data_IF_141317625133
#
_entry.id   IF_141317625133
#
_cell.length_a   1.000
_cell.length_b   1.000
_cell.length_c   1.000
_cell.angle_alpha   90.00
_cell.angle_beta   90.00
_cell.angle_gamma   90.00
#
_symmetry.space_group_name_H-M   'P 1'
#
loop_
_entity.id
_entity.type
_entity.pdbx_description
1 polymer ?
#
# COMPACT_ATOMS: atom_id res chain seq x y z
N UNK A 1 6.86 -27.28 -5.62
CA UNK A 1 6.87 -26.25 -4.83
C UNK A 1 7.20 -26.08 -3.12
N UNK A 2 7.43 -26.50 -2.36
CA UNK A 2 7.16 -27.30 -1.02
C UNK A 2 8.48 -26.09 0.03
N UNK A 3 9.01 -25.59 -0.31
CA UNK A 3 10.16 -25.04 0.66
C UNK A 3 10.31 -23.76 1.02
N UNK A 4 9.04 -23.24 0.40
CA UNK A 4 9.07 -21.82 0.82
C UNK A 4 7.88 -21.35 1.64
N UNK A 5 6.50 -22.44 1.86
CA UNK A 5 5.63 -22.04 3.12
C UNK A 5 5.76 -22.54 4.02
N UNK A 6 5.68 -21.98 4.94
CA UNK A 6 5.66 -22.45 6.72
C UNK A 6 4.26 -22.25 6.94
N UNK A 7 4.07 -23.70 7.37
CA UNK A 7 2.73 -23.83 8.03
C UNK A 7 2.32 -24.60 9.89
N UNK A 8 3.63 -24.89 10.03
CA UNK A 8 3.81 -24.90 11.48
C UNK A 8 4.95 -23.96 12.50
N UNK A 9 4.33 -24.08 13.77
CA UNK A 9 5.14 -23.53 14.86
C UNK A 9 6.22 -24.05 14.57
N UNK A 10 6.86 -24.78 14.48
CA UNK A 10 8.19 -25.07 14.46
C UNK A 10 9.09 -24.36 12.98
N UNK A 11 8.41 -24.27 12.43
CA UNK A 11 8.91 -23.57 10.86
C UNK A 11 9.50 -22.09 10.84
N UNK A 12 8.75 -21.56 11.91
CA UNK A 12 9.16 -20.11 12.00
C UNK A 12 10.18 -19.57 12.62
N UNK A 13 11.09 -20.79 13.33
CA UNK A 13 12.75 -20.56 13.57
C UNK A 13 13.19 -20.65 12.81
N UNK A 14 13.11 -21.17 11.68
CA UNK A 14 13.66 -21.43 10.09
C UNK A 14 13.84 -20.02 9.67
N UNK A 15 12.12 -19.79 9.44
CA UNK A 15 12.13 -18.31 9.01
C UNK A 15 13.17 -16.94 9.43
N UNK A 16 12.85 -17.07 10.59
CA UNK A 16 13.61 -16.23 11.70
C UNK A 16 14.97 -16.76 11.62
N UNK A 17 15.71 -17.57 11.43
CA UNK A 17 16.65 -18.02 11.18
C UNK A 17 17.46 -17.45 9.94
N UNK A 18 16.54 -17.72 8.99
CA UNK A 18 17.11 -16.49 7.68
C UNK A 18 17.16 -15.45 7.45
N UNK A 19 16.13 -14.66 8.40
CA UNK A 19 16.00 -13.22 8.04
C UNK A 19 16.96 -12.46 8.63
N UNK A 20 17.48 -12.91 10.05
CA UNK A 20 18.45 -12.73 10.96
C UNK A 20 19.96 -13.05 10.01
N UNK A 21 20.17 -14.02 9.25
CA UNK A 21 21.32 -14.72 9.06
C UNK A 21 21.66 -13.42 7.71
N UNK A 22 20.65 -13.41 7.32
CA UNK A 22 21.33 -12.55 5.90
C UNK A 22 22.11 -11.20 6.24
N UNK A 23 22.37 -11.29 7.47
CA UNK A 23 22.97 -9.79 7.93
C UNK A 23 22.84 -9.01 7.49
N UNK A 24 22.14 -8.26 6.33
CA UNK A 24 21.42 -7.21 5.23
C UNK A 24 21.24 -6.07 6.47
N UNK A 25 20.13 -6.58 7.44
CA UNK A 25 19.49 -5.84 8.33
C UNK A 25 18.18 -4.94 7.55
N UNK A 26 18.21 -5.75 6.21
CA UNK A 26 16.97 -5.31 5.49
C UNK A 26 16.03 -6.01 5.06
N UNK A 27 14.36 -6.28 5.30
CA UNK A 27 13.95 -7.28 4.97
C UNK A 27 12.74 -6.81 3.83
N UNK A 28 12.32 -7.66 3.19
CA UNK A 28 11.16 -7.12 1.79
C UNK A 28 9.57 -8.14 2.83
N UNK A 29 8.31 -7.87 2.99
CA UNK A 29 7.63 -8.08 3.22
C UNK A 29 5.99 -7.25 2.94
N UNK A 30 5.56 -8.65 2.93
CA UNK A 30 4.09 -8.25 2.50
C UNK A 30 2.95 -9.32 3.28
N UNK A 31 1.67 -9.03 3.07
CA UNK A 31 0.63 -9.46 4.03
C UNK A 31 -0.28 -10.15 2.61
N UNK A 32 -0.95 -11.13 3.17
CA UNK A 32 -2.28 -11.59 1.87
C UNK A 32 -3.30 -11.99 3.16
N UNK A 33 -4.52 -12.22 2.31
CA UNK A 33 -5.84 -12.54 3.30
C UNK A 33 -7.08 -11.56 2.50
N UNK A 34 -7.76 -12.10 3.20
CA UNK A 34 -9.61 -11.98 2.83
C UNK A 34 -10.11 -10.75 3.76
N UNK A 35 -10.18 -9.07 2.81
CA UNK A 35 -10.57 -8.37 3.14
C UNK A 35 -9.16 -7.41 4.43
N UNK A 36 -8.25 -7.88 3.32
CA UNK A 36 -6.73 -7.61 4.69
C UNK A 36 -6.72 -6.17 5.24
N UNK A 37 -6.81 -6.27 6.62
CA UNK A 37 -6.72 -5.26 7.08
C UNK A 37 -7.92 -4.36 7.53
N UNK A 38 -9.58 -4.71 7.03
CA UNK A 38 -10.09 -4.22 7.07
C UNK A 38 -11.17 -4.68 8.19
N UNK A 39 -12.34 -4.25 9.08
CA UNK A 39 -13.22 -4.73 9.94
C UNK A 39 -13.46 -6.06 9.41
N UNK A 40 -13.32 -7.32 10.26
CA UNK A 40 -14.05 -8.35 9.57
C UNK A 40 -13.29 -9.42 8.72
N UNK A 41 -11.77 -8.67 8.26
CA UNK A 41 -10.66 -9.18 7.56
C UNK A 41 -10.41 -10.51 8.34
N UNK A 42 -9.47 -10.78 7.39
CA UNK A 42 -8.52 -11.73 7.65
C UNK A 42 -7.17 -12.21 7.78
N UNK A 43 -5.70 -11.60 8.25
CA UNK A 43 -4.51 -12.15 7.61
C UNK A 43 -4.35 -13.41 7.64
N UNK A 44 -4.18 -14.12 6.00
CA UNK A 44 -3.71 -15.45 5.68
C UNK A 44 -2.64 -15.64 5.85
N UNK A 45 -1.57 -15.28 4.87
CA UNK A 45 0.10 -15.19 4.54
C UNK A 45 0.12 -13.95 5.16
N UNK A 46 1.68 -14.17 5.67
CA UNK A 46 2.90 -13.48 5.70
C UNK A 46 3.81 -13.51 4.70
N UNK A 47 4.09 -12.70 3.86
CA UNK A 47 5.05 -13.32 2.89
C UNK A 47 6.93 -12.31 3.25
N UNK A 48 7.65 -13.18 3.35
CA UNK A 48 9.14 -12.37 3.76
C UNK A 48 9.67 -12.83 2.84
N UNK A 49 10.91 -11.76 2.66
CA UNK A 49 11.96 -12.32 1.83
C UNK A 49 13.50 -11.41 2.37
N UNK A 50 14.56 -11.93 1.99
CA UNK A 50 15.84 -11.06 1.95
C UNK A 50 16.37 -10.34 0.65
N UNK A 51 18.15 -9.58 0.78
CA UNK A 51 18.18 -9.19 -0.30
C UNK A 51 19.10 -10.23 -1.00
N UNK A 52 18.91 -11.40 -0.99
CA UNK A 52 19.44 -12.29 -1.34
C UNK A 52 18.12 -13.00 -2.16
N UNK A 53 18.31 -13.09 -4.02
CA UNK A 53 17.96 -12.99 -5.12
C UNK A 53 16.88 -14.14 -5.03
N UNK A 54 16.70 -15.64 -4.09
CA UNK A 54 15.72 -16.46 -4.43
C UNK A 54 15.13 -16.93 -3.37
N UNK A 55 15.84 -15.97 -1.54
CA UNK A 55 15.26 -16.43 -0.53
C UNK A 55 13.71 -15.63 -0.10
N UNK A 56 12.79 -16.76 -0.31
CA UNK A 56 10.95 -16.07 -0.15
C UNK A 56 10.57 -17.11 0.95
N UNK A 57 10.31 -16.55 2.09
CA UNK A 57 9.31 -17.62 3.18
C UNK A 57 7.99 -16.73 3.05
N UNK A 58 6.85 -17.85 3.03
CA UNK A 58 5.86 -17.54 3.35
C UNK A 58 5.44 -18.26 4.27
N UNK A 59 4.49 -18.13 5.13
CA UNK A 59 3.85 -18.35 7.11
C UNK A 59 2.45 -18.10 6.26
N UNK A 60 2.14 -19.81 6.55
CA UNK A 60 0.66 -19.51 6.70
C UNK A 60 0.02 -19.44 8.32
N UNK A 61 -0.42 -18.61 8.30
CA UNK A 61 -0.85 -17.79 10.02
C UNK A 61 -2.02 -18.61 10.36
N UNK A 62 -2.90 -18.81 9.50
CA UNK A 62 -3.81 -20.07 10.72
C UNK A 62 -3.42 -21.42 10.82
N UNK A 63 -2.57 -21.81 9.98
CA UNK A 63 -1.60 -23.19 10.51
C UNK A 63 -1.20 -22.76 11.53
N UNK A 64 0.03 -21.81 12.00
CA UNK A 64 0.79 -21.85 12.31
C UNK A 64 0.27 -21.28 13.64
N UNK A 65 -0.76 -20.36 13.54
CA UNK A 65 -1.14 -19.75 14.66
C UNK A 65 -0.51 -18.61 15.12
N UNK A 66 -1.26 -17.38 15.46
CA UNK A 66 -0.87 -16.12 16.37
C UNK A 66 0.36 -16.19 17.29
N UNK A 67 -0.46 -17.07 18.03
CA UNK A 67 1.31 -16.94 19.07
C UNK A 67 2.38 -17.94 19.15
N UNK A 68 2.68 -18.55 17.84
CA UNK A 68 3.78 -18.84 17.03
C UNK A 68 4.55 -18.05 16.46
N UNK A 69 3.58 -16.82 15.91
CA UNK A 69 4.74 -15.83 15.22
C UNK A 69 5.28 -14.96 15.90
N UNK A 70 5.22 -14.63 17.06
CA UNK A 70 5.90 -13.56 18.01
C UNK A 70 7.40 -13.30 17.90
N UNK A 71 7.83 -14.21 17.84
CA UNK A 71 9.07 -14.40 17.11
C UNK A 71 9.43 -13.42 15.49
N UNK A 72 8.75 -13.37 14.51
CA UNK A 72 8.83 -12.86 13.24
C UNK A 72 8.24 -11.47 14.00
N UNK A 73 7.21 -11.16 14.61
CA UNK A 73 6.24 -9.97 14.98
C UNK A 73 7.70 -8.91 15.69
N UNK A 74 8.80 -9.47 16.29
CA UNK A 74 9.63 -9.30 17.29
C UNK A 74 10.87 -8.52 15.69
N UNK A 75 10.58 -8.98 15.18
CA UNK A 75 11.75 -8.68 13.70
C UNK A 75 10.86 -7.43 13.22
N UNK A 76 9.62 -7.42 12.98
CA UNK A 76 8.54 -6.67 12.45
C UNK A 76 8.62 -5.45 13.56
N UNK A 77 8.46 -5.20 14.45
CA UNK A 77 8.61 -4.19 15.54
C UNK A 77 10.06 -3.80 15.74
N UNK A 78 11.29 -4.46 15.45
CA UNK A 78 12.53 -4.02 15.48
C UNK A 78 12.53 -2.41 14.65
N UNK A 79 13.07 -1.66 15.42
CA UNK A 79 13.55 -0.31 15.07
C UNK A 79 15.00 -0.59 14.40
N UNK A 80 15.89 -1.47 14.51
CA UNK A 80 16.83 -1.52 14.02
C UNK A 80 16.85 -2.45 12.31
N UNK A 81 16.01 -3.08 12.19
CA UNK A 81 15.84 -4.28 10.79
C UNK A 81 15.32 -3.23 9.87
N UNK A 82 15.34 -2.78 8.72
CA UNK A 82 15.14 -1.75 7.62
C UNK A 82 13.26 -2.91 7.21
N UNK A 83 12.40 -2.89 6.98
CA UNK A 83 10.96 -3.09 6.46
C UNK A 83 10.76 -2.45 5.47
N UNK A 84 10.87 -3.25 4.03
CA UNK A 84 10.49 -2.53 2.47
C UNK A 84 9.27 -3.45 2.11
N UNK A 85 8.22 -2.28 2.46
CA UNK A 85 7.21 -2.80 1.47
C UNK A 85 6.53 -2.03 0.51
N UNK A 86 5.05 -2.48 -0.10
CA UNK A 86 4.73 -1.71 -1.48
C UNK A 86 3.55 -1.04 -0.80
N UNK A 87 2.76 -0.33 -0.42
CA UNK A 87 1.40 0.42 0.24
C UNK A 87 1.24 -0.40 1.48
N UNK A 88 2.16 -0.14 2.68
CA UNK A 88 1.99 -1.21 3.89
C UNK A 88 1.02 -0.58 4.70
N UNK A 89 -0.30 0.12 4.12
CA UNK A 89 -1.25 0.34 4.97
C UNK A 89 -1.75 -0.60 5.79
N UNK A 90 -2.75 -1.09 4.52
CA UNK A 90 -3.67 -2.39 5.42
C UNK A 90 -3.02 -3.78 5.69
N UNK A 91 -1.42 -4.15 5.36
CA UNK A 91 -0.62 -4.82 6.21
C UNK A 91 -0.52 -4.39 8.07
N UNK A 92 -0.08 -2.91 7.77
CA UNK A 92 -0.23 -2.61 9.28
C UNK A 92 -1.56 -3.08 9.97
N UNK A 93 -2.31 -2.25 9.05
CA UNK A 93 -3.96 -2.40 9.50
C UNK A 93 -4.28 -3.90 10.51
N UNK A 94 -3.94 -4.98 9.76
CA UNK A 94 -3.97 -6.38 10.30
C UNK A 94 -2.84 -6.41 10.84
N UNK A 95 -1.76 -6.68 10.64
CA UNK A 95 -0.68 -6.48 12.53
C UNK A 95 -1.06 -6.04 13.72
N UNK A 96 -1.82 -4.70 13.39
CA UNK A 96 -2.21 -3.56 14.56
C UNK A 96 -3.41 -4.46 15.17
N UNK A 97 -4.70 -4.27 14.38
CA UNK A 97 -5.90 -5.31 14.66
C UNK A 97 -6.27 -6.83 15.07
N UNK A 98 -5.64 -7.27 14.31
CA UNK A 98 -5.83 -8.54 14.30
C UNK A 98 -4.94 -9.13 14.84
N UNK A 99 -3.59 -9.24 14.77
CA UNK A 99 -2.09 -9.91 15.60
C UNK A 99 -1.74 -8.73 17.29
N UNK A 100 -2.90 -8.51 17.36
CA UNK A 100 -2.54 -8.06 18.90
C UNK A 100 -1.70 -7.17 18.97
N UNK A 101 -1.92 -5.48 18.17
CA UNK A 101 -0.81 -4.62 18.43
C UNK A 101 -0.03 -4.86 18.02
N UNK A 102 0.81 -5.33 16.75
CA UNK A 102 1.70 -5.14 16.02
C UNK A 102 2.28 -3.90 15.07
N UNK A 103 3.36 -3.09 15.53
CA UNK A 103 3.29 -2.43 14.66
C UNK A 103 4.83 -2.48 14.06
N UNK A 104 4.93 -2.11 12.82
CA UNK A 104 6.05 -1.80 11.98
C UNK A 104 6.82 -1.46 12.14
N UNK A 105 8.05 -0.92 12.62
CA UNK A 105 9.18 0.30 12.91
C UNK A 105 9.95 0.11 11.55
N UNK A 106 10.43 1.30 11.43
CA UNK A 106 11.72 1.18 10.82
C UNK A 106 11.63 0.82 9.30
N UNK A 107 10.33 1.63 8.28
CA UNK A 107 9.96 0.96 6.99
C UNK A 107 10.28 2.34 5.69
N UNK A 108 10.31 1.17 5.03
CA UNK A 108 10.27 2.13 3.80
C UNK A 108 9.12 1.61 3.08
N UNK A 109 8.44 1.85 2.63
CA UNK A 109 6.89 1.66 1.41
C UNK A 109 7.78 2.43 0.24
N UNK A 110 8.09 1.50 -0.68
CA UNK A 110 7.95 2.11 -2.64
C UNK A 110 7.33 3.15 -2.78
N UNK A 111 6.01 3.17 -2.63
CA UNK A 111 4.85 3.70 -3.22
C UNK A 111 5.47 5.29 -2.53
N UNK A 112 5.94 6.07 -1.43
CA UNK A 112 6.20 7.01 -1.07
C UNK A 112 7.64 7.19 -1.70
N UNK A 113 8.61 5.99 -1.71
CA UNK A 113 9.86 6.37 -2.16
C UNK A 113 9.61 6.53 -3.96
N UNK A 114 8.53 6.62 -4.61
CA UNK A 114 7.97 6.70 -6.29
C UNK A 114 7.34 8.31 -5.95
N UNK A 115 6.49 8.63 -5.02
CA UNK A 115 6.39 10.26 -5.01
C UNK A 115 7.37 11.30 -5.11
N UNK A 116 8.60 10.79 -4.17
CA UNK A 116 9.78 11.19 -4.02
C UNK A 116 10.43 11.35 -5.19
N UNK A 117 11.01 10.34 -5.98
CA UNK A 117 11.64 9.87 -7.22
C UNK A 117 10.57 11.16 -8.36
N UNK A 118 9.62 10.86 -8.17
CA UNK A 118 8.72 11.75 -9.20
C UNK A 118 9.28 13.13 -9.49
N UNK A 119 8.71 13.48 -7.98
CA UNK A 119 9.45 15.22 -7.52
C UNK A 119 10.92 15.82 -8.16
N UNK A 120 11.85 14.77 -7.45
CA UNK A 120 13.39 14.67 -8.25
C UNK A 120 13.80 15.21 -9.60
N UNK A 121 12.55 14.19 -10.49
CA UNK A 121 12.99 14.15 -11.89
C UNK A 121 11.92 15.61 -12.12
N UNK A 122 11.65 16.72 -11.67
CA UNK A 122 11.03 17.64 -12.16
C UNK A 122 9.43 17.40 -12.51
N UNK A 123 8.78 16.30 -11.74
CA UNK A 123 7.74 16.35 -11.26
C UNK A 123 7.29 17.82 -9.79
N UNK A 124 6.71 18.72 -10.49
CA UNK A 124 6.04 20.03 -9.63
C UNK A 124 4.87 19.07 -9.66
N UNK A 125 4.50 20.00 -8.19
CA UNK A 125 2.65 19.98 -8.03
C UNK A 125 2.37 20.97 -9.06
N UNK A 126 1.45 20.58 -9.81
CA UNK A 126 0.37 20.75 -10.54
C UNK A 126 1.17 20.96 -12.19
N UNK A 127 2.64 20.30 -12.55
CA UNK A 127 3.03 20.00 -13.76
C UNK A 127 2.11 19.11 -14.40
N UNK A 128 2.11 19.51 -15.49
CA UNK A 128 1.21 18.48 -16.51
C UNK A 128 1.51 16.97 -16.79
N UNK A 129 2.53 16.36 -16.07
CA UNK A 129 2.99 15.29 -16.03
C UNK A 129 2.21 14.57 -14.52
N UNK A 130 1.93 15.36 -13.79
CA UNK A 130 1.30 14.62 -12.40
C UNK A 130 0.10 14.74 -12.71
N UNK A 131 -0.50 15.60 -13.25
CA UNK A 131 -2.31 16.37 -14.06
C UNK A 131 -2.36 15.18 -14.85
N UNK A 132 -1.50 14.37 -15.48
CA UNK A 132 -2.15 13.54 -16.60
C UNK A 132 -2.12 12.40 -15.95
N UNK A 133 -1.42 11.64 -14.62
CA UNK A 133 -1.47 10.67 -13.90
C UNK A 133 -2.76 10.76 -13.55
N UNK A 134 -3.13 11.89 -12.38
CA UNK A 134 -4.54 11.95 -11.81
C UNK A 134 -5.64 11.92 -13.20
N UNK A 135 -5.69 12.31 -13.92
CA UNK A 135 -6.52 12.57 -15.62
C UNK A 135 -7.10 10.83 -15.94
N UNK A 136 -6.38 10.16 -15.52
CA UNK A 136 -6.53 8.24 -15.48
C UNK A 136 -7.41 8.08 -14.63
N UNK A 137 -7.77 8.86 -13.00
CA UNK A 137 -8.12 8.39 -12.12
C UNK A 137 -9.53 9.19 -12.06
N UNK A 138 -9.77 10.23 -12.57
CA UNK A 138 -10.92 11.76 -12.90
C UNK A 138 -11.33 11.48 -14.07
N UNK A 139 -12.96 11.96 -14.21
CA UNK A 139 -13.42 12.50 -15.75
C UNK A 139 -12.56 13.32 -16.07
N UNK A 140 -12.32 13.09 -17.60
CA UNK A 140 -11.91 13.93 -18.57
C UNK A 140 -12.36 15.87 -17.41
N UNK A 141 -13.34 15.99 -18.27
CA UNK A 141 -14.25 17.09 -17.95
C UNK A 141 -14.44 17.85 -16.59
N UNK A 142 -14.56 17.00 -15.66
CA UNK A 142 -14.14 17.16 -14.25
C UNK A 142 -12.66 18.15 -14.02
N UNK A 143 -12.04 17.28 -14.62
CA UNK A 143 -10.73 17.50 -14.43
C UNK A 143 -10.73 18.67 -15.03
N UNK A 144 -10.68 19.24 -16.04
CA UNK A 144 -10.56 20.16 -17.04
C UNK A 144 -10.91 21.91 -16.05
N UNK A 145 -12.33 21.62 -16.01
CA UNK A 145 -12.79 22.20 -14.98
C UNK A 145 -11.92 22.58 -13.47
N UNK A 146 -11.74 21.44 -12.61
CA UNK A 146 -11.26 21.56 -11.44
C UNK A 146 -9.90 21.38 -11.22
N UNK A 147 -8.65 21.75 -12.57
CA UNK A 147 -7.54 21.80 -12.22
C UNK A 147 -6.81 21.88 -10.93
N UNK A 148 -6.93 23.11 -10.45
CA UNK A 148 -6.46 23.97 -9.67
C UNK A 148 -6.78 23.35 -8.37
N UNK A 149 -7.68 22.58 -7.82
CA UNK A 149 -8.00 21.90 -7.02
C UNK A 149 -7.07 20.29 -6.63
N UNK A 150 -6.42 19.63 -7.63
CA UNK A 150 -5.96 18.86 -7.80
C UNK A 150 -4.77 18.98 -7.86
N UNK A 151 -4.05 20.09 -7.50
CA UNK A 151 -2.54 20.58 -7.75
C UNK A 151 -1.57 19.81 -6.40
N UNK A 152 -2.27 19.37 -5.28
CA UNK A 152 -1.76 18.33 -4.41
C UNK A 152 -2.05 16.92 -3.84
N UNK A 153 -2.50 16.68 -5.46
CA UNK A 153 -3.38 14.99 -5.13
C UNK A 153 -2.61 13.93 -6.05
N UNK A 154 -1.92 13.50 -5.46
CA UNK A 154 -1.40 12.25 -6.05
C UNK A 154 -1.53 11.15 -6.52
N UNK A 155 -1.87 10.54 -7.50
CA UNK A 155 -1.82 8.99 -8.12
C UNK A 155 -0.90 8.14 -7.40
N UNK A 156 -1.12 6.64 -7.46
CA UNK A 156 0.17 5.78 -6.56
C UNK A 156 -0.31 4.88 -7.62
N UNK A 157 0.36 4.62 -8.33
CA UNK A 157 0.95 3.34 -9.52
C UNK A 157 1.04 2.11 -8.30
N UNK A 158 -0.29 0.97 -8.68
CA UNK A 158 0.25 -0.35 -8.29
C UNK A 158 1.55 -1.00 -8.77
N UNK A 159 2.00 -1.89 -7.82
CA UNK A 159 3.06 -2.72 -7.63
C UNK A 159 3.49 -3.11 -9.05
N UNK A 160 2.95 -4.10 -9.91
CA UNK A 160 2.84 -4.61 -11.45
C UNK A 160 2.82 -3.20 -12.20
N UNK A 161 2.18 -2.03 -12.06
CA UNK A 161 2.25 -1.01 -12.67
C UNK A 161 3.29 -0.14 -12.81
N UNK A 162 3.64 0.01 -11.39
CA UNK A 162 5.07 0.72 -11.09
C UNK A 162 6.45 -0.10 -12.21
N UNK A 163 6.74 -1.47 -11.59
CA UNK A 163 7.69 -2.36 -12.04
C UNK A 163 7.19 -1.75 -13.68
N UNK A 164 6.48 -1.99 -14.35
CA UNK A 164 6.27 -1.53 -15.91
C UNK A 164 6.82 -0.20 -16.16
N UNK A 165 5.91 0.64 -15.31
CA UNK A 165 6.48 2.44 -15.64
C UNK A 165 8.26 2.86 -15.90
N UNK A 166 8.87 1.92 -14.57
CA UNK A 166 10.27 1.52 -14.43
C UNK A 166 11.34 1.14 -15.12
N UNK A 167 10.40 0.18 -16.09
CA UNK A 167 10.80 -0.30 -17.68
C UNK A 167 12.02 -1.60 -16.67
N UNK A 168 11.83 -2.38 -15.68
CA UNK A 168 12.77 -3.49 -14.96
C UNK A 168 12.29 -4.60 -15.83
N UNK A 169 13.60 -5.66 -15.80
CA UNK A 169 13.82 -6.45 -16.54
C UNK A 169 12.89 -7.64 -15.48
N UNK A 170 12.38 -8.28 -16.29
CA UNK A 170 11.50 -9.78 -15.80
C UNK A 170 9.87 -9.46 -15.55
N UNK A 171 9.51 -8.93 -17.29
CA UNK A 171 7.98 -8.50 -17.56
C UNK A 171 7.07 -10.34 -16.80
N UNK A 172 7.85 -11.31 -16.83
CA UNK A 172 6.81 -12.15 -16.95
C UNK A 172 6.07 -12.18 -15.25
N UNK A 173 7.33 -11.58 -14.09
CA UNK A 173 6.93 -11.11 -12.89
C UNK A 173 5.64 -10.20 -12.92
N UNK A 174 6.02 -8.98 -13.51
CA UNK A 174 4.46 -8.30 -13.45
C UNK A 174 3.35 -9.01 -14.17
N UNK A 175 3.51 -9.78 -15.54
CA UNK A 175 2.16 -10.90 -15.95
C UNK A 175 1.36 -11.48 -15.12
N UNK A 176 2.18 -12.04 -14.30
CA UNK A 176 1.70 -13.01 -12.84
C UNK A 176 0.99 -12.25 -12.14
N UNK A 177 1.02 -11.29 -11.76
CA UNK A 177 0.41 -10.57 -10.39
C UNK A 177 -0.90 -10.41 -11.25
N UNK A 178 -0.84 -9.55 -12.45
CA UNK A 178 -2.20 -9.40 -13.00
C UNK A 178 -3.16 -10.29 -13.55
N UNK A 179 -2.39 -11.47 -13.81
CA UNK A 179 -3.11 -12.85 -14.30
C UNK A 179 -4.13 -13.54 -13.14
N UNK A 180 -3.63 -12.86 -11.61
CA UNK A 180 -3.58 -13.59 -10.28
C UNK A 180 -4.24 -12.85 -9.81
N UNK A 181 -4.48 -11.70 -9.69
CA UNK A 181 -5.00 -10.52 -8.76
C UNK A 181 -6.79 -10.38 -8.51
N UNK A 182 -7.34 -11.16 -9.24
CA UNK A 182 -8.98 -10.83 -9.41
C UNK A 182 -9.32 -12.49 -9.47
N UNK A 183 -8.48 -13.42 -9.27
CA UNK A 183 -8.70 -15.10 -9.69
C UNK A 183 -8.44 -15.57 -7.99
N UNK A 184 -7.67 -15.11 -6.95
CA UNK A 184 -7.96 -16.08 -5.67
C UNK A 184 -8.60 -15.70 -4.90
N UNK A 185 -8.87 -16.68 -3.97
CA UNK A 185 -9.60 -16.78 -2.59
C UNK A 185 -9.16 -16.98 -2.07
N UNK A 186 -8.66 -16.20 -1.12
CA UNK A 186 -8.02 -16.19 0.23
C UNK A 186 -8.41 -16.73 1.60
N UNK A 187 -9.83 -17.56 0.91
CA UNK A 187 -10.67 -18.65 2.06
C UNK A 187 -10.13 -19.76 1.91
N UNK A 188 -9.64 -19.88 0.58
CA UNK A 188 -9.42 -20.91 -0.12
C UNK A 188 -8.47 -22.07 0.57
N UNK A 189 -8.68 -23.21 1.33
CA UNK A 189 -7.75 -24.42 2.13
C UNK A 189 -7.84 -25.55 1.43
N UNK A 190 -6.67 -25.97 0.78
CA UNK A 190 -5.56 -25.62 1.36
C UNK A 190 -4.91 -24.58 0.19
N UNK A 191 -4.02 -23.49 0.87
CA UNK A 191 -3.39 -22.51 -0.47
C UNK A 191 -3.38 -23.50 -1.79
N UNK A 192 -3.42 -22.87 -2.81
CA UNK A 192 -2.66 -23.42 -3.78
C UNK A 192 -1.75 -22.90 -4.82
N UNK A 193 -1.05 -23.08 -5.32
CA UNK A 193 -0.21 -23.13 -5.64
C UNK A 193 0.06 -21.90 -7.03
N UNK A 194 -1.05 -21.70 -6.98
CA UNK A 194 -1.20 -20.05 -7.50
C UNK A 194 -0.82 -19.04 -6.55
N UNK A 195 -1.91 -19.40 -5.11
CA UNK A 195 -1.35 -18.35 -4.20
C UNK A 195 -0.21 -17.97 -3.63
N UNK A 196 0.50 -19.22 -3.51
CA UNK A 196 2.19 -19.24 -3.30
C UNK A 196 3.00 -18.89 -4.21
N UNK A 197 2.46 -18.53 -5.42
CA UNK A 197 3.38 -18.11 -6.42
C UNK A 197 3.10 -16.83 -6.72
N UNK A 198 1.74 -16.13 -6.51
CA UNK A 198 1.14 -14.70 -6.77
C UNK A 198 2.16 -14.22 -5.21
N UNK A 199 1.53 -14.72 -4.30
CA UNK A 199 2.48 -14.02 -2.92
C UNK A 199 4.17 -14.07 -3.48
N UNK A 200 4.61 -15.25 -3.33
CA UNK A 200 6.22 -15.03 -3.95
C UNK A 200 6.65 -13.95 -4.99
N UNK A 201 5.42 -13.81 -6.11
CA UNK A 201 5.89 -12.89 -6.82
C UNK A 201 6.14 -11.76 -6.73
N UNK A 202 5.44 -11.02 -5.25
CA UNK A 202 5.56 -9.73 -5.30
C UNK A 202 6.41 -9.31 -4.33
N UNK A 203 6.97 -10.38 -3.59
CA UNK A 203 8.09 -10.36 -3.02
C UNK A 203 9.71 -9.85 -4.17
N UNK A 204 9.30 -10.46 -4.88
CA UNK A 204 10.27 -10.80 -6.22
C UNK A 204 10.10 -9.33 -6.84
N UNK A 205 9.03 -8.85 -7.39
CA UNK A 205 8.95 -7.47 -7.69
C UNK A 205 9.24 -6.06 -6.86
N UNK A 206 8.72 -6.71 -5.58
CA UNK A 206 9.35 -5.22 -4.59
C UNK A 206 11.00 -5.18 -4.57
N UNK A 207 11.68 -6.47 -4.15
CA UNK A 207 13.30 -6.83 -3.75
C UNK A 207 13.55 -5.89 -5.46
N UNK A 208 13.49 -6.26 -6.64
CA UNK A 208 13.85 -5.42 -7.66
C UNK A 208 13.52 -4.22 -7.89
N UNK A 209 12.19 -3.74 -7.36
CA UNK A 209 11.99 -2.42 -7.19
C UNK A 209 13.06 -1.40 -6.17
N UNK A 210 13.13 -1.82 -4.89
CA UNK A 210 13.90 -1.86 -3.86
C UNK A 210 15.47 -1.24 -4.42
N UNK A 211 15.83 -2.50 -5.30
CA UNK A 211 17.31 -1.92 -5.62
C UNK A 211 17.37 -1.03 -7.30
N UNK A 212 16.68 -0.94 -8.15
CA UNK A 212 16.45 0.14 -8.82
C UNK A 212 16.04 1.56 -8.05
N UNK A 213 15.59 1.73 -6.63
CA UNK A 213 15.60 2.93 -6.18
C UNK A 213 16.80 3.36 -5.20
N UNK A 214 17.67 2.35 -4.69
CA UNK A 214 18.79 2.67 -3.62
C UNK A 214 19.64 2.84 -4.77
N UNK A 215 19.88 2.13 -6.34
CA UNK A 215 20.49 2.58 -7.19
C UNK A 215 20.75 4.32 -7.86
N UNK A 216 19.53 4.33 -7.32
CA UNK A 216 18.93 6.29 -7.91
C UNK A 216 19.23 6.85 -6.50
N UNK A 217 19.30 6.47 -5.22
CA UNK A 217 19.36 7.50 -4.04
C UNK A 217 18.28 8.19 -3.95
N UNK A 218 16.80 7.14 -4.59
CA UNK A 218 15.05 7.47 -3.83
C UNK A 218 15.16 6.94 -2.40
N UNK A 219 16.15 6.40 -1.81
CA UNK A 219 15.06 6.05 -0.25
C UNK A 219 16.22 6.86 0.53
N UNK A 220 15.45 7.71 1.05
CA UNK A 220 16.52 8.86 1.67
C UNK A 220 15.74 8.79 3.44
N UNK A 221 16.32 9.46 4.47
CA UNK A 221 15.18 9.50 5.32
C UNK A 221 14.09 10.32 5.69
N UNK A 222 13.63 11.57 4.73
CA UNK A 222 12.36 11.90 4.20
C UNK A 222 11.69 10.66 3.79
N UNK A 223 11.82 10.11 2.70
CA UNK A 223 11.00 8.51 2.72
C UNK A 223 10.23 7.68 4.03
N UNK A 224 11.77 7.81 4.79
CA UNK A 224 11.55 6.75 5.79
C UNK A 224 10.75 7.38 6.95
N UNK A 225 10.62 8.60 6.96
CA UNK A 225 9.70 9.38 8.27
C UNK A 225 8.42 9.28 7.56
N UNK A 226 7.84 9.59 6.23
CA UNK A 226 6.87 9.39 5.69
C UNK A 226 6.12 8.10 5.11
N UNK A 227 6.97 7.56 5.13
CA UNK A 227 6.46 5.85 5.22
C UNK A 227 6.15 5.71 6.14
N UNK A 228 6.60 5.61 7.29
CA UNK A 228 5.92 5.29 8.67
C UNK A 228 4.87 6.28 8.96
N UNK A 229 4.62 7.86 8.77
CA UNK A 229 3.38 8.39 8.69
C UNK A 229 2.72 7.69 8.04
N UNK A 230 2.88 6.80 6.59
CA UNK A 230 1.76 6.26 5.42
C UNK A 230 1.11 5.52 6.26
N UNK A 231 1.89 4.13 6.81
CA UNK A 231 1.60 3.13 6.93
C UNK A 231 0.64 3.18 8.41
N UNK A 232 1.08 3.89 9.20
CA UNK A 232 0.49 4.19 10.66
C UNK A 232 -0.57 4.83 10.44
N UNK A 233 -1.66 4.98 9.33
CA UNK A 233 -3.26 5.70 8.87
C UNK A 233 -3.65 4.94 9.61
N UNK A 234 -4.01 3.84 9.79
CA UNK A 234 -5.17 2.69 10.14
C UNK A 234 -4.92 2.79 11.88
N UNK A 235 -3.52 2.95 12.56
CA UNK A 235 -3.34 2.87 13.97
C UNK A 235 -4.18 3.98 14.52
N UNK A 236 -3.77 5.57 13.80
CA UNK A 236 -4.62 6.49 14.35
C UNK A 236 -6.09 6.95 14.16
N UNK A 237 -6.30 6.51 12.71
CA UNK A 237 -7.70 6.52 12.29
C UNK A 237 -9.24 5.66 12.26
N UNK A 238 -8.45 4.50 13.42
CA UNK A 238 -9.59 3.23 13.12
C UNK A 238 -9.09 2.38 12.17
N UNK A 239 -9.42 1.21 12.28
CA UNK A 239 -9.67 0.07 11.07
C UNK A 239 -10.76 0.50 10.02
N UNK A 240 -10.01 0.44 9.04
CA UNK A 240 -11.08 0.50 7.87
C UNK A 240 -12.20 -0.35 7.77
N UNK A 241 -13.34 0.33 7.21
CA UNK A 241 -14.08 -0.55 6.91
C UNK A 241 -14.57 -1.16 5.47
N UNK A 242 -14.53 -2.22 5.19
CA UNK A 242 -14.47 -2.81 4.25
C UNK A 242 -15.41 -1.58 2.22
N UNK A 243 -16.80 -1.17 3.66
CA UNK A 243 -17.32 -0.11 2.28
C UNK A 243 -16.86 1.65 2.58
N UNK A 244 -15.45 1.53 2.72
CA UNK A 244 -15.27 2.60 3.19
C UNK A 244 -14.53 2.94 1.91
N UNK A 245 -15.43 3.93 0.84
CA UNK A 245 -14.83 4.11 -0.53
C UNK A 245 -13.50 4.94 0.16
N UNK A 246 -13.28 6.02 0.79
CA UNK A 246 -12.05 7.13 1.37
C UNK A 246 -10.87 6.24 1.71
N UNK A 247 -11.47 5.14 1.83
CA UNK A 247 -9.86 4.02 2.42
C UNK A 247 -9.26 2.64 1.29
N UNK A 248 -9.99 2.85 0.33
CA UNK A 248 -9.64 2.08 -0.44
C UNK A 248 -9.86 3.01 -1.85
N UNK A 249 -8.51 3.65 -2.41
CA UNK A 249 -8.34 3.98 -3.44
C UNK A 249 -6.90 4.33 -3.72
N UNK A 250 -6.29 4.26 -5.08
CA UNK A 250 -5.18 4.59 -5.38
C UNK A 250 -4.75 5.94 -5.17
N UNK A 251 -4.77 6.86 -4.39
CA UNK A 251 -4.61 8.39 -3.82
C UNK A 251 -3.89 8.56 -3.15
N UNK A 252 -2.96 9.31 -3.11
CA UNK A 252 -2.12 9.54 -1.70
C UNK A 252 -2.61 10.17 -0.67
N UNK A 253 -2.91 10.03 0.49
CA UNK A 253 -3.56 10.59 1.62
C UNK A 253 -2.78 11.97 1.83
N UNK A 254 -3.19 13.30 1.81
CA UNK A 254 -2.85 14.21 2.01
C UNK A 254 -2.23 14.70 3.31
N UNK A 255 -1.08 15.66 3.19
CA UNK A 255 -0.51 15.76 4.32
C UNK A 255 0.45 14.60 4.88
N UNK A 256 1.21 13.80 4.02
CA UNK A 256 2.36 12.76 4.28
C UNK A 256 3.35 13.53 3.20
N UNK A 257 3.44 13.53 2.37
CA UNK A 257 4.42 14.18 1.39
C UNK A 257 4.41 15.65 2.11
N UNK A 258 3.17 16.28 1.80
CA UNK A 258 3.35 17.78 1.63
C UNK A 258 2.52 18.11 3.20
N UNK A 259 2.72 17.74 4.11
CA UNK A 259 2.99 18.17 5.54
C UNK A 259 3.16 19.95 5.45
N UNK A 260 1.83 20.48 5.58
CA UNK A 260 2.28 22.07 5.57
C UNK A 260 2.06 22.43 6.83
N UNK A 261 2.79 22.84 8.21
CA UNK A 261 2.42 22.77 9.43
C UNK A 261 1.37 24.13 9.45
N UNK A 262 -0.10 23.51 9.24
CA UNK A 262 -0.91 25.10 9.21
C UNK A 262 -1.42 24.64 10.47
N UNK A 263 -1.70 25.97 11.45
CA UNK A 263 -1.92 26.58 13.13
C UNK A 263 -3.87 25.59 12.90
N UNK A 264 -4.59 25.53 12.25
CA UNK A 264 -5.65 24.94 12.57
C UNK A 264 -5.73 23.87 11.52
N UNK A 265 -6.40 22.27 12.10
CA UNK A 265 -6.71 21.17 11.40
C UNK A 265 -8.07 20.82 11.38
N UNK A 266 -8.84 20.64 10.56
CA UNK A 266 -9.97 20.82 9.95
C UNK A 266 -10.12 18.96 9.95
N UNK A 267 -11.30 18.37 10.59
CA UNK A 267 -11.56 16.81 10.38
C UNK A 267 -12.51 17.08 8.75
N UNK A 268 -11.52 15.92 8.08
CA UNK A 268 -12.57 15.78 6.54
C UNK A 268 -13.82 15.03 7.36
N UNK A 269 -15.07 15.16 6.54
CA UNK A 269 -15.90 14.75 5.95
C UNK A 269 -16.13 13.76 5.58
N UNK A 270 -14.69 12.81 4.72
CA UNK A 270 -15.02 12.17 3.99
C UNK A 270 -13.99 10.92 4.67
N UNK A 271 -12.42 11.20 4.47
CA UNK A 271 -11.41 10.47 4.92
C UNK A 271 -11.27 10.26 6.66
N UNK A 272 -12.25 11.26 7.34
CA UNK A 272 -12.18 11.45 9.23
C UNK A 272 -10.89 11.82 9.38
N UNK A 273 -9.80 12.65 8.67
CA UNK A 273 -8.33 12.77 8.79
C UNK A 273 -8.71 14.31 9.58
N UNK A 274 -7.31 14.64 10.57
CA UNK A 274 -7.35 15.95 10.69
C UNK A 274 -6.23 16.87 10.10
N UNK A 275 -6.85 17.56 8.76
CA UNK A 275 -5.75 18.09 7.86
C UNK A 275 -5.67 19.74 7.73
N UNK A 276 -4.58 20.37 7.76
CA UNK A 276 -4.34 21.47 7.13
C UNK A 276 -5.68 22.06 6.36
N UNK A 277 -5.64 23.37 6.99
CA UNK A 277 -6.60 24.29 5.84
C UNK A 277 -6.36 23.86 4.36
N UNK A 278 -5.56 23.87 4.08
CA UNK A 278 -4.91 24.13 2.69
C UNK A 278 -5.39 22.83 1.87
N UNK A 279 -5.13 21.89 2.62
CA UNK A 279 -6.08 20.79 2.34
C UNK A 279 -7.47 20.66 1.53
N UNK A 280 -8.61 21.68 1.94
CA UNK A 280 -9.68 21.89 1.35
C UNK A 280 -9.98 23.24 0.39
N UNK A 281 -11.11 23.38 -0.35
CA UNK A 281 -11.72 24.48 -1.00
C UNK A 281 -12.00 25.68 0.12
N UNK A 282 -11.51 26.99 -0.62
CA UNK A 282 -11.79 28.04 0.01
C UNK A 282 -12.74 28.47 0.80
N UNK A 283 -14.29 27.72 0.01
CA UNK A 283 -15.26 28.19 0.47
C UNK A 283 -15.94 26.85 1.38
N UNK A 284 -15.42 26.39 1.94
CA UNK A 284 -15.50 24.78 2.59
C UNK A 284 -15.35 24.62 3.57
N UNK A 285 -15.02 25.57 4.73
CA UNK A 285 -14.24 25.66 6.08
C UNK A 285 -15.28 25.60 6.93
N UNK A 286 -16.72 24.88 6.82
CA UNK A 286 -17.57 24.61 7.65
C UNK A 286 -17.51 22.54 7.70
N UNK A 287 -18.22 22.35 8.69
CA UNK A 287 -18.80 21.00 9.34
C UNK A 287 -18.90 19.99 8.10
N UNK A 288 -18.15 19.09 8.29
CA UNK A 288 -18.57 18.17 6.63
C UNK A 288 -17.57 18.14 5.67
N UNK A 289 -16.35 19.16 5.86
CA UNK A 289 -15.79 19.80 4.48
C UNK A 289 -15.24 18.49 3.99
N UNK A 290 -14.81 18.20 3.22
CA UNK A 290 -14.19 17.08 2.15
C UNK A 290 -12.75 17.66 1.81
N UNK A 291 -11.82 16.75 2.04
CA UNK A 291 -10.52 17.27 1.66
C UNK A 291 -10.35 17.21 -0.05
N UNK A 292 -9.23 17.35 -0.74
CA UNK A 292 -9.45 17.34 -2.19
C UNK A 292 -9.18 15.86 -2.49
N UNK A 293 -8.59 15.00 -2.07
CA UNK A 293 -8.72 13.67 -2.05
C UNK A 293 -9.90 13.23 -1.79
N UNK A 294 -10.53 13.01 -0.88
CA UNK A 294 -11.93 12.89 -0.85
C UNK A 294 -12.63 13.19 -1.86
N UNK A 295 -12.35 14.56 -2.06
CA UNK A 295 -13.60 14.93 -3.35
C UNK A 295 -12.94 14.08 -4.91
N UNK A 296 -11.92 14.17 -5.27
CA UNK A 296 -11.55 13.06 -6.39
C UNK A 296 -12.33 11.48 -5.86
N UNK A 297 -12.36 11.41 -4.61
CA UNK A 297 -12.94 10.02 -4.56
C UNK A 297 -14.07 9.83 -4.84
N UNK A 298 -15.09 10.81 -4.52
CA UNK A 298 -16.63 11.01 -4.60
C UNK A 298 -16.66 11.28 -6.17
N UNK A 299 -16.16 11.97 -7.21
CA UNK A 299 -16.40 11.95 -8.35
C UNK A 299 -15.91 10.92 -9.59
N UNK A 300 -15.46 9.88 -8.57
CA UNK A 300 -14.77 8.55 -9.47
C UNK A 300 -16.28 7.81 -9.30
N UNK A 301 -16.76 7.73 -7.96
CA UNK A 301 -17.65 7.08 -7.53
C UNK A 301 -19.01 7.39 -7.99
N UNK A 302 -19.17 8.87 -8.32
CA UNK A 302 -20.40 8.72 -9.11
C UNK A 302 -20.34 8.50 -10.45
N UNK A 303 -18.88 8.72 -11.56
CA UNK A 303 -18.57 8.41 -12.50
C UNK A 303 -18.72 6.36 -12.67
N UNK A 304 -18.34 5.62 -12.01
CA UNK A 304 -18.50 4.62 -11.75
C UNK A 304 -19.79 3.87 -11.76
N UNK A 305 -21.17 4.22 -11.01
CA UNK A 305 -22.13 4.51 -10.52
C UNK A 305 -23.18 4.64 -11.91
N UNK A 306 -22.89 5.90 -12.55
CA UNK A 306 -23.20 6.54 -14.01
C UNK A 306 -22.88 5.51 -15.04
N UNK A 307 -21.79 4.71 -15.04
CA UNK A 307 -21.44 3.72 -16.18
C UNK A 307 -22.24 2.49 -15.79
N UNK A 308 -22.52 1.92 -14.38
CA UNK A 308 -22.80 0.75 -14.02
C UNK A 308 -24.36 1.07 -14.70
N UNK A 309 -25.23 2.32 -14.61
CA UNK A 309 -26.48 2.61 -14.78
C UNK A 309 -27.08 2.63 -16.04
N UNK A 310 -25.74 2.60 -16.80
CA UNK A 310 -25.67 3.08 -18.42
C UNK A 310 -25.93 1.41 -19.03
N UNK A 311 -24.77 0.55 -18.46
CA UNK A 311 -24.49 -0.76 -19.01
C UNK A 311 -25.81 -1.70 -18.74
N UNK A 312 -26.79 -1.64 -17.76
CA UNK A 312 -27.84 -1.91 -17.12
C UNK A 312 -28.84 -1.50 -18.38
N UNK A 313 -28.82 -0.56 -18.73
CA UNK A 313 -29.87 -0.16 -19.64
C UNK A 313 -29.66 -1.02 -21.13
N UNK A 314 -28.48 -1.20 -21.52
CA UNK A 314 -28.09 -1.50 -22.70
C UNK A 314 -28.12 -3.34 -22.91
N UNK A 315 -28.64 -4.06 -21.37
CA UNK A 315 -28.79 -4.93 -21.77
C UNK A 315 -30.47 -5.50 -21.27
N UNK A 316 -31.26 -4.44 -21.00
CA UNK A 316 -32.62 -4.58 -21.34
C UNK A 316 -32.98 -3.93 -22.43
#
# INVERSE_FOLDING_TARGET
MVDILHTTPESVQLVVHALVRSGSGTIFFDCEGRDLGDQGGALILLSFGTPSDDDVHLVHVPLVGLPALRPLFNILESPVIEKIVFDGRMDQSALYHECGCVVLRNVVDIQIADIRARRQRGERNASNFQLSQIRRYLPDDNFAAHRSMYRDVHRLSGLAGLFKERKLEGKDLGGIKEKFARKLDWEEQPLTDDHITYAANDIRLLKKLHAHFVARCYITDQVRRESAEYISLWISSGQPADSDPYRHHGLLPLGIVDAKGGKKNILCGGCTRKLGRDSFPKKSAEQGAKCFVCRAVDVRAEREAERERKNLKEEE
#
